data_IF_593312435013
#
_entry.id   IF_593312435013
#
_cell.length_a   1.000
_cell.length_b   1.000
_cell.length_c   1.000
_cell.angle_alpha   90.00
_cell.angle_beta   90.00
_cell.angle_gamma   90.00
#
_symmetry.space_group_name_H-M   'P 1'
#
loop_
_entity.id
_entity.type
_entity.pdbx_description
1 polymer ?
#
# COMPACT_ATOMS: atom_id res chain seq x y z
N UNK A 1 -3.84 0.62 -12.48
CA UNK A 1 -3.01 -0.28 -13.40
C UNK A 1 -3.19 -1.66 -13.37
N UNK A 2 -3.00 -2.28 -14.08
CA UNK A 2 -3.24 -4.08 -14.37
C UNK A 2 -2.28 -4.59 -14.58
N UNK A 3 -1.98 -5.46 -13.96
CA UNK A 3 -0.17 -6.44 -14.11
C UNK A 3 -1.08 -8.28 -13.94
N UNK A 4 -0.48 -9.19 -14.31
CA UNK A 4 -0.36 -10.39 -14.23
C UNK A 4 0.91 -10.83 -13.52
N UNK A 5 1.66 -11.66 -12.50
CA UNK A 5 2.16 -12.16 -11.99
C UNK A 5 2.34 -13.95 -12.47
N UNK A 6 3.12 -14.25 -13.14
CA UNK A 6 3.37 -15.59 -13.13
C UNK A 6 4.32 -15.99 -12.24
N UNK A 7 4.07 -17.03 -11.55
CA UNK A 7 4.58 -17.63 -10.71
C UNK A 7 4.64 -19.29 -11.63
N UNK A 8 6.11 -19.60 -11.75
CA UNK A 8 6.31 -21.73 -12.64
C UNK A 8 7.14 -21.69 -11.13
N UNK A 9 6.66 -22.96 -10.76
CA UNK A 9 7.20 -23.74 -10.32
C UNK A 9 8.22 -24.78 -10.78
N UNK A 10 9.57 -24.84 -10.26
CA UNK A 10 10.88 -25.25 -11.01
C UNK A 10 10.44 -26.91 -11.21
N UNK A 11 9.86 -27.39 -9.97
CA UNK A 11 9.60 -29.24 -10.02
C UNK A 11 8.76 -30.00 -10.80
N UNK A 12 7.92 -28.68 -10.79
CA UNK A 12 6.56 -29.79 -11.52
C UNK A 12 6.02 -28.90 -12.94
N UNK A 13 6.73 -27.64 -13.40
CA UNK A 13 6.90 -26.82 -14.36
C UNK A 13 5.37 -26.25 -14.60
N UNK A 14 4.67 -26.12 -13.34
CA UNK A 14 3.06 -25.67 -13.17
C UNK A 14 2.97 -24.29 -12.91
N UNK A 15 2.49 -23.72 -13.79
CA UNK A 15 1.80 -22.07 -13.85
C UNK A 15 1.14 -21.71 -13.16
N UNK A 16 1.30 -20.59 -11.93
CA UNK A 16 -0.01 -20.10 -11.18
C UNK A 16 -0.06 -18.31 -11.89
N UNK A 17 -0.87 -18.32 -12.73
CA UNK A 17 -0.95 -16.64 -12.74
C UNK A 17 -2.23 -15.98 -12.07
N UNK A 18 -1.56 -14.87 -11.12
CA UNK A 18 -2.07 -14.32 -10.40
C UNK A 18 -2.16 -12.68 -11.24
N UNK A 19 -3.71 -12.72 -11.43
CA UNK A 19 -4.01 -11.49 -11.97
C UNK A 19 -4.31 -10.43 -11.32
N UNK A 20 -3.39 -8.75 -10.83
CA UNK A 20 -3.40 -8.03 -10.15
C UNK A 20 -4.02 -6.38 -10.35
N UNK A 21 -4.36 -5.71 -9.81
CA UNK A 21 -4.79 -4.67 -9.91
C UNK A 21 -4.58 -3.57 -9.00
N UNK A 22 -3.74 -2.64 -9.63
CA UNK A 22 -3.20 -1.86 -8.12
C UNK A 22 -4.43 -0.60 -8.18
N UNK A 23 -5.04 0.01 -6.92
CA UNK A 23 -5.53 1.00 -6.64
C UNK A 23 -5.08 1.76 -5.91
N UNK A 24 -4.44 2.94 -6.30
CA UNK A 24 -4.13 4.19 -5.78
C UNK A 24 -5.12 5.26 -4.94
N UNK A 25 -5.57 4.85 -3.91
CA UNK A 25 -6.41 5.70 -3.37
C UNK A 25 -5.30 7.23 -2.43
N UNK A 26 -6.61 8.61 -2.49
CA UNK A 26 -5.69 9.82 -1.78
C UNK A 26 -5.24 9.51 -0.38
N UNK A 27 -5.04 10.25 0.35
CA UNK A 27 -4.43 10.10 1.73
C UNK A 27 -5.78 10.48 2.30
N UNK A 28 -6.76 11.53 1.88
CA UNK A 28 -8.05 11.58 2.46
C UNK A 28 -8.84 10.50 2.46
N UNK A 29 -9.19 9.27 1.93
CA UNK A 29 -9.48 8.03 1.69
C UNK A 29 -8.71 6.99 2.68
N UNK A 30 -7.62 7.00 2.92
CA UNK A 30 -7.10 6.16 3.20
C UNK A 30 -6.78 6.89 5.14
N UNK A 31 -6.66 8.10 4.82
CA UNK A 31 -6.73 8.80 6.81
C UNK A 31 -7.87 8.21 7.32
N UNK A 32 -9.70 8.26 6.69
CA UNK A 32 -10.60 7.94 6.71
C UNK A 32 -11.25 6.58 7.35
N UNK A 33 -10.13 5.73 6.31
CA UNK A 33 -9.72 3.90 6.57
C UNK A 33 -9.07 3.28 7.73
N UNK A 34 -8.56 4.94 8.32
CA UNK A 34 -7.21 4.30 9.53
C UNK A 34 -8.34 4.88 10.51
N UNK A 35 -8.90 6.34 10.65
CA UNK A 35 -9.67 5.95 11.89
C UNK A 35 -10.86 5.51 12.01
N UNK A 36 -11.58 4.79 11.03
CA UNK A 36 -12.91 4.05 10.62
C UNK A 36 -12.07 2.30 11.37
N UNK A 37 -11.03 2.06 11.46
CA UNK A 37 -10.34 1.18 11.94
C UNK A 37 -10.02 1.23 13.50
N UNK A 38 -10.29 2.56 14.43
CA UNK A 38 -9.89 2.67 15.92
C UNK A 38 -8.53 2.66 15.59
N UNK A 39 -7.76 3.07 14.71
CA UNK A 39 -6.55 3.73 14.83
C UNK A 39 -6.05 4.92 14.88
N UNK A 40 -5.52 5.54 15.17
CA UNK A 40 -4.77 6.80 15.26
C UNK A 40 -3.52 7.42 14.98
N UNK A 41 -3.19 8.31 13.72
CA UNK A 41 -2.02 9.00 12.88
C UNK A 41 -1.40 9.24 13.74
N UNK A 42 -0.34 8.58 14.20
CA UNK A 42 0.90 9.57 14.61
C UNK A 42 2.14 9.96 13.70
N UNK A 43 2.06 9.83 12.87
CA UNK A 43 3.10 10.14 11.66
C UNK A 43 2.41 9.37 9.97
N UNK A 44 2.61 10.94 9.54
CA UNK A 44 2.83 10.28 7.78
C UNK A 44 4.29 10.27 7.13
N UNK A 45 4.73 10.25 6.24
CA UNK A 45 6.05 10.11 5.54
C UNK A 45 5.59 9.85 3.88
N UNK A 46 6.43 10.50 3.31
CA UNK A 46 6.80 10.32 1.74
C UNK A 46 7.85 9.56 1.33
N UNK A 47 8.28 8.59 2.09
CA UNK A 47 9.07 7.59 1.80
C UNK A 47 9.89 6.65 2.84
N UNK A 48 10.07 5.77 3.24
CA UNK A 48 10.77 4.66 3.63
C UNK A 48 11.81 5.66 4.56
N UNK A 49 12.73 6.46 4.32
CA UNK A 49 13.20 7.05 4.65
C UNK A 49 12.88 8.23 5.56
N UNK A 50 11.63 7.99 6.32
CA UNK A 50 10.81 9.48 6.74
C UNK A 50 10.98 11.37 6.32
N UNK A 51 11.27 10.94 4.47
CA UNK A 51 11.24 12.19 4.17
C UNK A 51 9.46 12.90 4.68
N UNK A 52 9.47 14.11 4.66
CA UNK A 52 7.89 15.16 5.00
C UNK A 52 6.92 14.30 3.42
N UNK A 53 5.95 13.98 4.24
CA UNK A 53 4.98 13.51 3.12
C UNK A 53 4.34 14.87 2.34
N UNK A 54 4.62 15.55 1.06
CA UNK A 54 3.48 15.87 -0.24
C UNK A 54 2.34 15.35 -0.92
N UNK A 55 1.57 16.49 -1.12
CA UNK A 55 0.77 15.66 -1.90
C UNK A 55 0.81 15.18 -3.33
N UNK A 56 2.16 15.07 -4.11
CA UNK A 56 2.60 15.04 -4.94
C UNK A 56 3.85 13.81 -4.86
N UNK A 57 3.87 13.34 -3.00
CA UNK A 57 4.99 12.09 -3.05
C UNK A 57 4.26 10.79 -3.83
N UNK A 58 5.20 10.16 -4.46
CA UNK A 58 4.96 9.00 -4.93
C UNK A 58 4.54 7.98 -4.35
N UNK A 59 5.11 7.72 -2.82
CA UNK A 59 4.31 6.97 -2.00
C UNK A 59 3.82 7.69 -0.67
N UNK A 60 3.15 6.76 0.28
CA UNK A 60 3.18 7.54 2.10
C UNK A 60 3.80 6.30 2.77
N UNK A 61 4.05 6.86 3.85
CA UNK A 61 4.02 5.47 4.73
C UNK A 61 3.44 6.08 6.11
N UNK A 62 2.51 5.30 6.45
CA UNK A 62 1.55 5.85 7.95
C UNK A 62 2.05 5.17 8.75
N UNK A 63 2.26 6.08 9.92
CA UNK A 63 2.51 4.72 11.39
C UNK A 63 1.10 5.38 12.48
N UNK A 64 0.51 4.37 12.65
CA UNK A 64 -0.47 4.42 13.07
C UNK A 64 -0.34 3.76 14.80
N UNK A 65 -1.28 3.75 15.78
CA UNK A 65 -1.33 3.41 16.76
C UNK A 65 -3.15 2.98 17.17
N UNK A 66 -3.11 1.95 17.74
CA UNK A 66 -4.44 1.58 18.48
C UNK A 66 -4.76 2.85 19.22
N UNK A 67 -6.27 3.53 19.25
CA UNK A 67 -6.94 4.29 20.64
C UNK A 67 -6.85 3.47 21.10
#
# INVERSE_FOLDING_TARGET
>A
VSYEIHYVLEDTGEEFVSKNLLRFRSWDRISDAVHGAGLEVEHVFGNHARAPFEVDSPEFVVIARRR
#
